data_IF_234651766776
#
_entry.id   IF_234651766776
#
_cell.length_a   1.000
_cell.length_b   1.000
_cell.length_c   1.000
_cell.angle_alpha   90.00
_cell.angle_beta   90.00
_cell.angle_gamma   90.00
#
_symmetry.space_group_name_H-M   'P 1'
#
loop_
_entity.id
_entity.type
_entity.pdbx_description
1 polymer ?
#
# COMPACT_ATOMS: atom_id res chain seq x y z
N UNK A 1 -25.64 11.10 -15.51
CA UNK A 1 -24.37 11.84 -15.75
C UNK A 1 -23.30 10.64 -16.36
N UNK A 2 -24.11 10.94 -17.73
CA UNK A 2 -23.41 10.00 -18.40
C UNK A 2 -21.45 10.54 -18.51
N UNK A 3 -20.62 9.61 -18.49
CA UNK A 3 -19.32 9.88 -18.45
C UNK A 3 -18.77 10.41 -19.73
N UNK A 4 -18.15 11.14 -20.00
CA UNK A 4 -17.23 11.63 -21.39
C UNK A 4 -16.87 11.21 -21.88
N UNK A 5 -16.78 11.05 -23.37
CA UNK A 5 -16.36 10.07 -24.08
C UNK A 5 -15.16 10.80 -24.48
N UNK A 6 -13.46 9.35 -23.76
CA UNK A 6 -12.73 9.96 -23.83
C UNK A 6 -11.66 8.42 -23.97
N UNK A 7 -10.40 8.08 -24.45
CA UNK A 7 -10.03 7.02 -24.90
C UNK A 7 -9.31 6.49 -23.16
N UNK A 8 -8.79 7.63 -22.68
CA UNK A 8 -8.27 7.26 -21.02
C UNK A 8 -9.31 7.60 -19.65
N UNK A 9 -9.26 6.50 -18.91
CA UNK A 9 -10.01 6.24 -17.66
C UNK A 9 -9.92 7.36 -17.10
N UNK A 10 -8.73 8.17 -17.12
CA UNK A 10 -7.86 9.21 -16.04
C UNK A 10 -7.96 10.19 -17.39
N UNK A 11 -8.97 11.07 -17.88
CA UNK A 11 -8.96 12.22 -18.62
C UNK A 11 -8.53 13.49 -18.01
N UNK A 12 -6.99 13.28 -17.14
CA UNK A 12 -6.89 14.84 -16.86
C UNK A 12 -4.99 14.72 -17.37
N UNK A 13 -4.74 16.50 -17.30
CA UNK A 13 -2.94 16.28 -17.18
C UNK A 13 -2.52 15.69 -16.10
N UNK A 14 -1.13 15.08 -16.57
CA UNK A 14 -0.36 14.31 -15.77
C UNK A 14 0.42 14.68 -14.35
N UNK A 15 0.79 16.60 -15.25
CA UNK A 15 1.38 17.29 -14.23
C UNK A 15 0.03 17.30 -13.22
N UNK A 16 -1.27 17.66 -13.25
CA UNK A 16 -1.83 17.94 -12.07
C UNK A 16 -1.88 16.16 -11.40
N UNK A 17 -2.42 15.43 -12.23
CA UNK A 17 -2.81 14.07 -11.16
C UNK A 17 -1.03 13.65 -10.36
N UNK A 18 -0.29 14.17 -10.78
CA UNK A 18 1.30 13.83 -9.53
C UNK A 18 1.01 14.72 -8.56
N UNK A 19 0.84 16.15 -8.75
CA UNK A 19 0.93 17.02 -7.52
C UNK A 19 -0.74 17.01 -6.71
N UNK A 20 -1.73 16.43 -7.04
CA UNK A 20 -2.91 15.92 -6.35
C UNK A 20 -2.60 15.19 -5.38
N UNK A 21 -2.15 14.35 -5.64
CA UNK A 21 -2.19 12.83 -4.33
C UNK A 21 -1.20 14.09 -2.96
N UNK A 22 -0.17 14.18 -3.08
CA UNK A 22 0.95 14.61 -2.01
C UNK A 22 0.31 16.43 -1.52
N UNK A 23 -0.58 16.96 -2.20
CA UNK A 23 -1.07 17.83 -1.58
C UNK A 23 -2.45 17.54 -1.01
N UNK A 24 -3.17 16.71 -1.38
CA UNK A 24 -4.54 16.30 -0.65
C UNK A 24 -3.98 15.50 0.77
N UNK A 25 -2.73 14.72 0.67
CA UNK A 25 -2.22 14.39 2.02
C UNK A 25 -1.93 15.32 2.56
N UNK A 26 -1.41 16.76 2.23
CA UNK A 26 -1.03 17.59 3.05
C UNK A 26 -2.20 18.26 3.71
N UNK A 27 -2.95 18.52 2.94
CA UNK A 27 -4.63 19.00 3.61
C UNK A 27 -4.72 17.85 4.69
N UNK A 28 -5.43 16.74 4.41
CA UNK A 28 -5.73 16.01 5.24
C UNK A 28 -5.07 16.08 6.74
N UNK A 29 -3.93 15.80 6.12
CA UNK A 29 -2.97 15.78 7.96
C UNK A 29 -2.77 17.21 8.64
N UNK A 30 -3.22 18.17 7.87
CA UNK A 30 -3.57 19.33 8.03
C UNK A 30 -4.93 19.37 8.96
N UNK A 31 -6.07 19.33 8.31
CA UNK A 31 -7.28 18.78 8.81
C UNK A 31 -7.45 18.00 10.11
N UNK A 32 -7.03 16.66 10.36
CA UNK A 32 -7.29 15.42 11.28
C UNK A 32 -5.81 15.99 11.83
N UNK A 33 -5.17 16.51 12.45
CA UNK A 33 -3.74 17.15 13.26
C UNK A 33 -3.26 15.29 12.99
N UNK A 34 -2.94 14.84 12.11
CA UNK A 34 -1.97 13.54 11.85
C UNK A 34 -0.91 13.67 10.78
N UNK A 35 0.23 13.90 11.49
CA UNK A 35 1.14 13.95 10.29
C UNK A 35 1.46 12.66 9.32
N UNK A 36 1.39 11.56 10.00
CA UNK A 36 1.40 10.27 9.67
C UNK A 36 0.50 9.91 8.22
N UNK A 37 -0.10 11.06 7.60
CA UNK A 37 -0.92 10.72 6.59
C UNK A 37 -0.09 11.18 4.73
N UNK A 38 1.08 11.76 5.83
CA UNK A 38 2.21 12.01 4.75
C UNK A 38 3.12 10.99 4.46
N UNK A 39 3.79 10.16 5.49
CA UNK A 39 3.85 9.20 4.68
C UNK A 39 3.37 8.03 3.71
N UNK A 40 1.92 8.16 3.94
CA UNK A 40 1.05 7.37 2.83
C UNK A 40 1.67 7.53 1.55
N UNK A 41 2.25 6.92 0.61
CA UNK A 41 2.57 6.80 -1.14
C UNK A 41 1.55 5.82 -1.57
N UNK A 42 1.36 5.80 -2.74
CA UNK A 42 0.75 4.65 -3.77
C UNK A 42 1.84 3.24 -3.44
N UNK A 43 2.83 3.08 -3.05
CA UNK A 43 3.72 2.29 -2.89
C UNK A 43 3.41 1.67 -1.42
N UNK A 44 3.16 2.43 -0.66
CA UNK A 44 2.35 1.88 0.52
C UNK A 44 0.93 1.08 0.71
N UNK A 45 -0.20 1.49 -0.33
CA UNK A 45 -0.97 1.25 -0.30
C UNK A 45 -0.71 -0.27 -1.44
N UNK A 46 0.13 -0.75 -2.83
CA UNK A 46 0.45 -1.74 -3.04
C UNK A 46 0.72 -2.60 -2.10
N UNK A 47 1.91 -2.41 -1.22
CA UNK A 47 2.88 -3.46 -0.07
C UNK A 47 1.43 -3.56 0.13
N UNK A 48 0.51 -2.49 1.13
CA UNK A 48 -0.22 -3.10 2.40
C UNK A 48 -1.52 -3.99 1.35
N UNK A 49 -1.79 -3.84 -0.15
CA UNK A 49 -3.23 -4.58 -0.75
C UNK A 49 -2.19 -6.35 -0.78
N UNK A 50 -0.75 -6.20 -1.41
CA UNK A 50 -0.15 -7.11 -1.29
C UNK A 50 0.23 -8.01 -0.32
N UNK A 51 0.81 -7.71 1.31
CA UNK A 51 0.90 -8.23 2.17
C UNK A 51 -0.75 -9.11 2.69
N UNK A 52 -1.97 -8.61 2.52
CA UNK A 52 -3.14 -8.55 2.91
C UNK A 52 -3.36 -9.95 2.26
N UNK A 53 -3.26 -9.52 0.30
CA UNK A 53 -3.48 -10.78 -0.15
C UNK A 53 -2.74 -12.35 0.17
N UNK A 54 -1.17 -12.14 0.06
CA UNK A 54 -0.88 -12.89 0.58
C UNK A 54 -1.34 -13.44 2.52
N UNK A 55 -1.36 -12.33 3.23
CA UNK A 55 -2.08 -13.22 4.41
C UNK A 55 -3.37 -13.93 4.13
N UNK A 56 -4.72 -13.72 2.89
CA UNK A 56 -5.51 -14.96 2.76
C UNK A 56 -5.15 -15.60 1.86
N UNK A 57 -4.20 -15.64 0.85
CA UNK A 57 -4.59 -16.53 0.60
C UNK A 57 -3.04 -17.86 0.99
N UNK A 58 -2.15 -17.20 1.31
CA UNK A 58 -0.81 -17.93 1.89
C UNK A 58 -0.37 -18.60 0.51
N UNK A 59 -0.29 -17.69 -0.75
CA UNK A 59 0.31 -18.07 -2.29
C UNK A 59 0.84 -17.25 -2.65
N UNK A 60 2.30 -17.51 -2.56
CA UNK A 60 3.10 -15.93 -2.80
C UNK A 60 3.72 -16.17 -4.43
N UNK A 61 3.26 -16.90 -5.10
CA UNK A 61 3.23 -17.19 -6.66
C UNK A 61 1.70 -16.81 -7.40
N UNK A 62 0.81 -17.03 -6.57
CA UNK A 62 -0.50 -15.83 -7.00
C UNK A 62 -0.18 -14.11 -7.14
N UNK A 63 0.59 -13.97 -5.94
CA UNK A 63 0.64 -12.50 -5.67
C UNK A 63 1.67 -11.81 -6.40
N UNK A 64 2.56 -12.46 -6.66
CA UNK A 64 3.52 -12.18 -7.51
C UNK A 64 3.06 -12.34 -9.05
N UNK A 65 1.84 -13.01 -9.81
CA UNK A 65 1.02 -12.77 -10.64
C UNK A 65 0.42 -11.42 -10.00
N UNK A 66 -0.72 -11.30 -9.18
CA UNK A 66 -1.05 -10.44 -9.22
C UNK A 66 -0.75 -8.78 -9.54
N UNK A 67 0.28 -8.68 -9.12
CA UNK A 67 1.19 -7.56 -8.85
C UNK A 67 2.06 -7.29 -10.00
N UNK A 68 2.11 -8.26 -11.42
CA UNK A 68 3.21 -7.98 -12.43
C UNK A 68 4.34 -8.24 -12.13
N UNK A 69 5.08 -8.70 -10.94
CA UNK A 69 6.84 -8.95 -10.86
C UNK A 69 7.21 -10.32 -11.44
N UNK A 70 7.79 -9.45 -12.40
CA UNK A 70 8.85 -10.15 -13.18
C UNK A 70 10.23 -11.85 -12.04
N UNK A 71 10.36 -11.08 -11.20
CA UNK A 71 11.34 -11.66 -10.15
C UNK A 71 10.34 -11.93 -8.89
N UNK A 72 10.41 -13.06 -8.40
CA UNK A 72 10.31 -13.98 -7.17
C UNK A 72 10.55 -12.83 -5.88
N UNK A 73 12.02 -12.57 -5.88
CA UNK A 73 12.68 -11.68 -4.36
C UNK A 73 11.67 -10.72 -4.47
N UNK A 74 11.16 -9.63 -5.16
CA UNK A 74 10.76 -8.92 -5.33
C UNK A 74 9.27 -8.95 -4.40
N UNK A 75 9.02 -10.02 -4.51
CA UNK A 75 7.27 -10.17 -3.62
C UNK A 75 7.58 -10.58 -2.61
N UNK A 76 9.22 -12.23 -2.56
CA UNK A 76 9.19 -12.35 -0.95
C UNK A 76 9.39 -11.59 0.50
N UNK A 77 9.00 -10.05 -0.13
CA UNK A 77 9.61 -9.10 1.01
C UNK A 77 7.74 -9.48 2.03
N UNK A 78 6.66 -9.68 1.16
CA UNK A 78 5.42 -9.86 1.86
C UNK A 78 5.39 -10.63 2.74
N UNK A 79 6.09 -11.61 2.76
CA UNK A 79 6.19 -12.85 3.66
C UNK A 79 6.16 -12.20 5.26
N UNK A 80 7.49 -11.74 5.34
CA UNK A 80 7.94 -10.80 6.06
C UNK A 80 7.62 -9.32 6.60
N UNK A 81 6.38 -8.95 5.75
CA UNK A 81 5.95 -7.80 5.99
C UNK A 81 4.47 -8.79 6.87
N UNK A 82 3.97 -9.78 6.81
CA UNK A 82 2.58 -10.28 6.88
C UNK A 82 3.12 -11.46 8.40
N UNK A 83 4.41 -11.94 8.19
CA UNK A 83 4.54 -12.23 9.45
C UNK A 83 4.85 -11.60 10.72
N UNK A 84 5.89 -10.19 10.28
CA UNK A 84 5.86 -8.68 11.45
C UNK A 84 4.60 -8.05 11.96
N UNK A 85 3.23 -8.91 10.83
CA UNK A 85 1.56 -7.69 11.28
C UNK A 85 1.08 -8.91 12.01
N UNK A 86 1.36 -10.06 11.39
CA UNK A 86 0.50 -11.55 12.15
C UNK A 86 0.80 -11.83 13.27
N UNK A 87 1.76 -12.07 13.94
CA UNK A 87 2.84 -13.14 14.47
C UNK A 87 1.69 -13.06 15.71
N UNK A 88 1.28 -14.23 16.31
CA UNK A 88 0.16 -13.79 17.46
C UNK A 88 1.47 -14.87 18.59
N UNK A 89 2.77 -14.26 18.50
CA UNK A 89 3.44 -14.77 19.98
C UNK A 89 3.10 -14.07 20.77
N UNK A 90 2.90 -13.87 22.04
CA UNK A 90 2.88 -14.15 23.60
C UNK A 90 3.71 -12.20 23.31
N UNK A 91 3.39 -11.27 23.99
CA UNK A 91 3.92 -10.31 24.45
C UNK A 91 4.78 -10.71 25.67
N UNK A 92 5.80 -11.53 25.61
CA UNK A 92 6.69 -11.70 27.43
C UNK A 92 7.04 -10.17 26.92
N UNK A 93 6.84 -9.68 28.38
CA UNK A 93 6.73 -8.44 28.59
C UNK A 93 8.61 -8.28 28.47
N UNK A 94 9.44 -7.79 28.13
CA UNK A 94 10.90 -7.54 27.72
C UNK A 94 10.66 -6.46 29.00
N UNK A 95 10.40 -6.88 30.90
CA UNK A 95 11.13 -6.47 31.66
C UNK A 95 12.32 -6.26 31.51
N UNK A 96 13.38 -5.70 31.30
CA UNK A 96 14.69 -5.57 31.87
C UNK A 96 14.76 -5.35 33.48
N UNK A 97 16.03 -6.68 33.57
CA UNK A 97 15.80 -6.44 35.17
C UNK A 97 17.15 -5.47 35.34
#
# INVERSE_FOLDING_TARGET
MVPRKSEYVFNSDPKVLETYFPNLRKRLAQRLSNPRLKEIHFHTIRHWKATMLYHQTKDILYVKEFLGHKRLDSTLIYINMEKALFYKGNPKSFTLK
#
